data_IF_591263828216
#
_entry.id   IF_591263828216
#
_cell.length_a   1.000
_cell.length_b   1.000
_cell.length_c   1.000
_cell.angle_alpha   90.00
_cell.angle_beta   90.00
_cell.angle_gamma   90.00
#
_symmetry.space_group_name_H-M   'P 1'
#
loop_
_entity.id
_entity.type
_entity.pdbx_description
1 polymer ?
#
# COMPACT_ATOMS: atom_id res chain seq x y z
N UNK A 1 -14.86 -14.24 17.07
CA UNK A 1 -13.93 -13.44 15.85
C UNK A 1 -14.08 -14.18 14.62
N UNK A 2 -14.52 -13.50 13.40
CA UNK A 2 -14.32 -14.70 11.98
C UNK A 2 -12.93 -14.39 11.71
N UNK A 3 -12.45 -15.81 11.25
CA UNK A 3 -11.35 -15.91 10.71
C UNK A 3 -11.32 -14.90 8.89
N UNK A 4 -10.23 -14.89 8.92
CA UNK A 4 -10.10 -13.98 7.17
C UNK A 4 -9.01 -13.79 7.19
N UNK A 5 -8.32 -13.94 5.47
CA UNK A 5 -7.29 -13.61 5.30
C UNK A 5 -6.68 -12.56 5.69
N UNK A 6 -5.17 -12.10 5.56
CA UNK A 6 -4.85 -11.17 5.64
C UNK A 6 -4.76 -9.99 4.46
N UNK A 7 -5.12 -10.49 3.37
CA UNK A 7 -5.23 -9.48 1.94
C UNK A 7 -6.70 -9.04 2.27
N UNK A 8 -7.84 -9.50 3.18
CA UNK A 8 -9.39 -9.16 3.33
C UNK A 8 -9.18 -8.12 4.17
N UNK A 9 -8.64 -8.89 5.13
CA UNK A 9 -8.21 -7.76 6.23
C UNK A 9 -7.67 -6.33 5.92
N UNK A 10 -6.72 -6.42 5.23
CA UNK A 10 -6.13 -5.01 4.28
C UNK A 10 -7.07 -4.54 3.50
N UNK A 11 -7.96 -5.10 2.76
CA UNK A 11 -8.67 -4.14 2.24
C UNK A 11 -10.05 -3.96 2.78
N UNK A 12 -10.69 -4.63 3.74
CA UNK A 12 -11.09 -4.30 4.95
C UNK A 12 -10.90 -2.73 5.55
N UNK A 13 -9.59 -2.61 6.22
CA UNK A 13 -8.89 -1.39 6.68
C UNK A 13 -8.40 -0.01 5.53
N UNK A 14 -8.34 -0.55 4.33
CA UNK A 14 -8.97 0.53 3.25
C UNK A 14 -9.86 0.96 2.91
N UNK A 15 -11.13 0.50 3.20
CA UNK A 15 -12.53 0.67 3.47
C UNK A 15 -12.39 1.94 4.51
N UNK A 16 -12.29 1.07 5.86
CA UNK A 16 -12.18 2.00 6.91
C UNK A 16 -11.38 3.37 7.04
N UNK A 17 -10.58 3.26 6.34
CA UNK A 17 -9.55 4.21 5.69
C UNK A 17 -9.75 5.37 5.14
N UNK A 18 -11.74 5.23 4.64
CA UNK A 18 -11.96 6.49 3.20
C UNK A 18 -11.39 5.95 1.97
N UNK A 19 -10.56 4.63 1.32
CA UNK A 19 -9.93 4.53 0.51
C UNK A 19 -10.97 4.64 -0.47
N UNK A 20 -11.78 5.09 -1.49
CA UNK A 20 -12.76 5.26 -2.36
C UNK A 20 -12.28 4.93 -3.65
N UNK A 21 -10.41 5.16 -4.17
CA UNK A 21 -10.14 5.07 -5.41
C UNK A 21 -8.36 4.12 -5.02
N UNK A 22 -8.35 3.46 -5.58
CA UNK A 22 -7.15 2.77 -5.78
C UNK A 22 -6.35 3.15 -7.24
N UNK A 23 -5.11 3.54 -7.71
CA UNK A 23 -4.78 3.62 -8.98
C UNK A 23 -3.09 2.41 -8.78
N UNK A 24 -3.29 1.70 -9.80
CA UNK A 24 -1.95 0.61 -10.07
C UNK A 24 -2.24 -0.10 -11.48
N UNK A 25 -0.99 -0.98 -11.28
CA UNK A 25 -1.00 -1.95 -12.41
C UNK A 25 -1.58 -3.04 -11.55
N UNK A 26 -1.98 -4.23 -12.27
CA UNK A 26 -2.59 -5.71 -11.90
C UNK A 26 -1.46 -6.20 -11.69
N UNK A 27 -0.35 -7.01 -10.39
CA UNK A 27 0.42 -7.85 -10.59
C UNK A 27 0.40 -9.11 -9.96
N UNK A 28 1.39 -9.95 -10.19
CA UNK A 28 0.99 -11.13 -9.45
C UNK A 28 1.45 -11.54 -7.90
N UNK A 29 2.25 -10.74 -7.18
CA UNK A 29 2.60 -10.56 -5.76
C UNK A 29 1.55 -9.88 -4.91
N UNK A 30 0.81 -9.61 -5.43
CA UNK A 30 -0.70 -9.19 -4.51
C UNK A 30 -1.96 -9.76 -5.09
N UNK A 31 -2.25 -10.54 -5.78
CA UNK A 31 -3.21 -11.08 -6.38
C UNK A 31 -4.55 -11.27 -4.97
N UNK A 32 -4.10 -12.01 -3.76
CA UNK A 32 -5.49 -11.99 -2.98
C UNK A 32 -5.73 -10.71 -2.15
N UNK A 33 -4.91 -9.47 -2.80
CA UNK A 33 -5.25 -8.33 -2.79
C UNK A 33 -6.19 -8.01 -3.21
N UNK A 34 -5.98 -8.17 -4.60
CA UNK A 34 -7.04 -8.12 -6.19
C UNK A 34 -8.17 -9.00 -6.01
N UNK A 35 -7.68 -10.10 -5.62
CA UNK A 35 -9.56 -10.67 -5.53
C UNK A 35 -10.78 -10.66 -4.19
N UNK A 36 -9.65 -10.58 -3.06
CA UNK A 36 -10.18 -9.51 -2.14
C UNK A 36 -11.05 -7.91 -2.19
N UNK A 37 -10.55 -6.84 -3.37
CA UNK A 37 -10.88 -5.78 -3.66
C UNK A 37 -12.21 -6.09 -4.47
N UNK A 38 -12.64 -7.34 -5.13
CA UNK A 38 -14.27 -7.51 -6.29
C UNK A 38 -14.89 -7.37 -5.10
N UNK A 39 -14.80 -8.00 -3.98
CA UNK A 39 -15.96 -7.83 -2.73
C UNK A 39 -16.37 -6.64 -2.19
N UNK A 40 -15.91 -5.32 -2.79
CA UNK A 40 -15.58 -4.23 -2.14
C UNK A 40 -15.86 -3.21 -3.51
N UNK A 41 -15.57 -3.87 -4.27
CA UNK A 41 -15.89 -3.31 -5.96
C UNK A 41 -16.80 -2.07 -5.54
N UNK A 42 -17.89 -2.01 -4.95
CA UNK A 42 -18.96 -0.73 -4.81
C UNK A 42 -18.37 0.39 -4.17
N UNK A 43 -17.35 0.33 -3.26
CA UNK A 43 -16.73 0.89 -2.29
C UNK A 43 -15.32 1.29 -2.87
N UNK A 44 -14.84 0.68 -3.52
CA UNK A 44 -13.59 0.66 -3.51
C UNK A 44 -13.25 0.37 -5.26
N UNK A 45 -12.76 1.83 -6.42
CA UNK A 45 -12.37 1.46 -7.18
C UNK A 45 -11.27 1.40 -7.78
N UNK A 46 -10.85 0.60 -8.37
CA UNK A 46 -9.63 0.31 -8.63
C UNK A 46 -8.86 0.51 -10.24
N UNK A 47 -8.24 1.69 -10.52
CA UNK A 47 -7.83 2.13 -11.25
C UNK A 47 -6.91 1.69 -12.37
N UNK A 48 -6.93 1.19 -13.21
CA UNK A 48 -6.00 0.35 -13.58
C UNK A 48 -5.02 0.94 -14.56
N UNK A 49 -3.65 1.14 -14.52
CA UNK A 49 -3.03 1.57 -15.29
C UNK A 49 -2.31 1.28 -16.47
N UNK A 50 -1.50 1.44 -17.57
CA UNK A 50 -0.24 1.02 -18.32
C UNK A 50 1.17 1.00 -17.71
N UNK A 51 1.46 1.72 -17.01
CA UNK A 51 2.32 1.87 -16.48
C UNK A 51 2.41 2.50 -14.85
N UNK A 52 2.92 2.06 -14.24
CA UNK A 52 3.30 2.22 -12.84
C UNK A 52 3.58 3.66 -12.22
N UNK A 53 4.32 4.22 -12.91
CA UNK A 53 4.70 5.69 -12.88
C UNK A 53 3.72 6.35 -13.04
N UNK A 54 3.10 6.58 -13.87
CA UNK A 54 1.56 6.73 -14.15
C UNK A 54 0.46 6.59 -12.89
N UNK A 55 0.08 5.51 -12.62
CA UNK A 55 -0.52 5.12 -10.94
C UNK A 55 -0.08 5.99 -10.44
N UNK A 56 1.34 6.12 -9.94
CA UNK A 56 2.23 7.11 -8.62
C UNK A 56 1.45 8.55 -8.85
N UNK A 57 2.00 8.98 -10.30
CA UNK A 57 1.17 10.20 -10.19
C UNK A 57 -0.28 10.49 -10.25
N UNK A 58 -0.99 9.38 -10.38
CA UNK A 58 -2.51 9.95 -10.62
C UNK A 58 -3.02 9.88 -8.62
N UNK A 59 -2.15 9.07 -7.91
CA UNK A 59 -2.30 8.92 -6.51
C UNK A 59 -1.67 9.99 -5.99
N UNK A 60 -0.62 10.61 -6.39
CA UNK A 60 -0.20 11.92 -5.83
C UNK A 60 -1.14 13.07 -5.78
N UNK A 61 -1.50 13.03 -7.27
CA UNK A 61 -2.13 14.42 -7.73
C UNK A 61 -3.78 13.72 -6.98
N UNK A 62 -3.80 12.85 -6.70
CA UNK A 62 -5.52 12.40 -5.56
C UNK A 62 -5.01 13.13 -4.75
N UNK A 63 -3.91 12.90 -3.83
CA UNK A 63 -3.57 13.23 -2.23
C UNK A 63 -3.63 14.99 -2.26
N UNK A 64 -2.84 15.59 -2.94
CA UNK A 64 -2.88 16.84 -3.31
C UNK A 64 -3.96 17.25 -3.44
N UNK A 65 -5.03 17.22 -4.37
CA UNK A 65 -6.38 17.44 -4.40
C UNK A 65 -7.27 17.60 -3.36
N UNK A 66 -7.26 16.64 -2.96
CA UNK A 66 -8.22 16.40 -1.67
C UNK A 66 -7.43 16.61 -0.28
N UNK A 67 -6.08 16.14 -0.04
CA UNK A 67 -5.94 16.11 1.05
C UNK A 67 -5.52 14.70 1.80
N UNK A 68 -6.09 14.08 1.50
CA UNK A 68 -6.38 12.41 1.78
C UNK A 68 -5.19 11.35 1.52
N UNK A 69 -4.54 10.61 1.78
CA UNK A 69 -3.45 9.96 1.61
C UNK A 69 -3.89 8.97 0.05
N UNK A 70 -3.45 9.57 -1.28
CA UNK A 70 -4.03 8.78 -2.78
C UNK A 70 -3.01 7.46 -2.58
N UNK A 71 -3.89 6.15 -2.63
CA UNK A 71 -3.23 4.78 -2.66
C UNK A 71 -2.64 4.44 -4.14
N UNK A 72 -1.58 3.94 -4.32
CA UNK A 72 -0.93 2.85 -5.08
C UNK A 72 -0.73 1.98 -4.48
N UNK A 73 -1.31 1.14 -5.99
CA UNK A 73 -0.68 -0.20 -5.98
C UNK A 73 0.40 -1.36 -6.94
N UNK A 74 1.27 -1.92 -6.58
CA UNK A 74 2.10 -1.97 -7.74
C UNK A 74 2.69 -3.50 -7.53
N UNK A 75 3.27 -4.12 -8.30
CA UNK A 75 3.93 -5.15 -8.15
C UNK A 75 5.33 -5.36 -7.52
N UNK A 76 6.10 -6.10 -7.37
CA UNK A 76 7.81 -6.36 -6.68
C UNK A 76 8.63 -6.07 -7.69
N UNK A 77 9.77 -5.57 -7.30
CA UNK A 77 10.84 -5.45 -8.35
C UNK A 77 10.49 -3.88 -9.60
N UNK A 78 10.81 -4.62 -10.74
CA UNK A 78 9.99 -3.16 -12.00
C UNK A 78 9.08 -2.66 -12.02
N UNK A 79 7.40 -2.62 -11.00
CA UNK A 79 6.76 -2.03 -10.80
C UNK A 79 6.99 -1.50 -9.19
N UNK A 80 7.53 -1.55 -8.18
CA UNK A 80 7.81 -1.16 -7.74
C UNK A 80 9.01 0.10 -7.88
N UNK A 81 9.76 0.04 -8.63
CA UNK A 81 10.83 1.04 -9.26
C UNK A 81 10.43 1.61 -10.25
N UNK A 82 9.15 1.51 -10.87
CA UNK A 82 8.74 2.77 -11.58
C UNK A 82 7.89 3.45 -11.18
N UNK A 83 7.03 3.09 -9.95
CA UNK A 83 6.56 4.22 -9.28
C UNK A 83 7.25 4.87 -8.36
N UNK A 84 8.68 4.89 -8.38
CA UNK A 84 9.38 5.78 -7.28
C UNK A 84 9.22 7.11 -7.49
N UNK A 85 9.13 7.30 -8.99
CA UNK A 85 9.31 8.41 -9.58
C UNK A 85 8.09 9.58 -8.71
N UNK A 86 7.21 8.57 -8.82
CA UNK A 86 5.46 9.59 -7.77
C UNK A 86 5.84 9.28 -6.37
N UNK A 87 6.51 8.30 -5.79
CA UNK A 87 6.80 8.79 -4.33
C UNK A 87 7.59 9.96 -3.92
N UNK A 88 9.09 9.62 -5.33
CA UNK A 88 9.75 10.72 -5.16
C UNK A 88 9.14 12.72 -5.00
N UNK A 89 8.37 12.55 -5.85
CA UNK A 89 7.15 13.71 -6.61
C UNK A 89 6.65 14.02 -5.29
N UNK A 90 5.71 12.96 -4.27
CA UNK A 90 5.10 13.17 -3.36
C UNK A 90 5.85 14.11 -2.55
N UNK A 91 7.05 12.95 -1.70
CA UNK A 91 7.62 13.97 -1.07
C UNK A 91 8.28 15.36 -0.95
N UNK A 92 8.78 15.63 -2.44
CA UNK A 92 9.14 16.93 -2.94
C UNK A 92 7.94 17.78 -2.83
N UNK A 93 6.63 17.87 -2.97
CA UNK A 93 5.23 18.62 -2.87
C UNK A 93 4.74 18.09 -1.56
N UNK A 94 5.34 17.79 -0.80
CA UNK A 94 4.40 17.48 0.98
C UNK A 94 2.93 16.94 0.54
N UNK A 95 2.98 16.09 -0.50
CA UNK A 95 1.32 15.34 -0.77
C UNK A 95 1.30 13.73 -0.04
N UNK A 96 0.14 13.89 1.13
CA UNK A 96 -0.01 12.44 1.22
C UNK A 96 -0.22 11.45 0.29
N UNK A 97 0.38 10.09 0.61
CA UNK A 97 0.25 8.74 -0.36
C UNK A 97 0.60 7.98 0.33
N UNK A 98 -0.07 6.88 -0.02
CA UNK A 98 0.40 5.29 0.35
C UNK A 98 0.49 4.38 -0.51
N UNK A 99 1.84 4.03 -0.69
CA UNK A 99 2.12 3.04 -1.80
C UNK A 99 2.42 1.83 -1.04
N UNK A 100 1.43 0.45 -1.52
CA UNK A 100 1.75 -0.94 -1.51
C UNK A 100 2.39 -1.70 -2.30
N UNK A 101 3.15 -2.22 -2.14
CA UNK A 101 4.33 -3.09 -3.19
C UNK A 101 3.97 -4.90 -2.65
N UNK A 102 3.59 -5.13 -3.47
CA UNK A 102 3.11 -6.84 -3.06
C UNK A 102 5.07 -7.59 -3.14
N UNK A 103 5.40 -7.74 -2.50
CA UNK A 103 6.74 -8.85 -1.87
C UNK A 103 6.80 -9.94 -2.13
N UNK A 104 8.38 -10.78 -2.74
CA UNK A 104 8.31 -12.21 -2.35
C UNK A 104 7.61 -12.43 -1.35
N UNK A 105 8.04 -14.14 -0.68
CA UNK A 105 7.35 -14.69 -0.17
C UNK A 105 8.19 -14.63 1.01
N UNK A 106 8.25 -14.67 2.24
CA UNK A 106 9.55 -14.47 3.37
C UNK A 106 10.55 -15.29 3.05
N UNK A 107 9.75 -16.43 3.41
CA UNK A 107 11.11 -17.52 3.19
C UNK A 107 12.05 -17.92 2.11
N UNK A 108 11.73 -17.00 0.82
CA UNK A 108 12.99 -16.49 0.36
C UNK A 108 13.54 -15.24 0.04
N UNK A 109 13.52 -14.31 1.09
CA UNK A 109 13.99 -13.24 1.72
C UNK A 109 15.52 -13.55 1.59
N UNK A 110 16.49 -12.66 0.93
CA UNK A 110 18.29 -12.80 0.67
C UNK A 110 18.61 -14.19 0.17
N UNK A 111 17.68 -14.50 -0.64
CA UNK A 111 18.32 -15.44 -1.65
C UNK A 111 18.45 -15.37 -3.47
N UNK A 112 18.31 -13.74 -3.40
CA UNK A 112 18.43 -13.25 -5.03
C UNK A 112 16.93 -13.74 -5.83
N UNK A 113 16.05 -13.82 -4.42
CA UNK A 113 14.70 -14.21 -5.38
C UNK A 113 14.32 -13.07 -6.57
N UNK A 114 13.63 -13.94 -7.67
CA UNK A 114 12.84 -13.10 -8.77
C UNK A 114 12.87 -12.21 -8.48
N UNK A 115 13.06 -10.88 -8.88
CA UNK A 115 12.08 -9.27 -8.46
C UNK A 115 12.70 -8.93 -6.96
N UNK A 116 13.79 -9.67 -6.53
CA UNK A 116 13.40 -9.39 -5.00
C UNK A 116 14.09 -8.01 -4.84
N UNK A 117 13.74 -6.75 -4.31
CA UNK A 117 14.22 -5.69 -3.59
C UNK A 117 14.09 -5.23 -1.90
N UNK A 118 15.01 -4.98 -1.16
CA UNK A 118 15.23 -4.12 -0.20
C UNK A 118 14.38 -2.93 0.08
N UNK A 119 12.91 -2.99 0.07
CA UNK A 119 12.38 -1.83 0.07
C UNK A 119 12.74 -0.30 0.73
N UNK A 120 13.32 -0.80 2.17
CA UNK A 120 13.56 0.26 3.03
C UNK A 120 15.09 0.88 2.85
N UNK A 121 15.71 0.25 2.37
CA UNK A 121 16.85 0.98 1.42
C UNK A 121 16.67 1.49 -0.04
N UNK A 122 15.67 1.36 -0.22
CA UNK A 122 15.37 1.58 -2.17
C UNK A 122 14.85 2.89 -1.93
N UNK A 123 13.54 3.22 -0.65
CA UNK A 123 12.87 4.17 -0.91
C UNK A 123 13.22 5.10 0.74
N UNK A 124 13.91 4.54 1.19
CA UNK A 124 13.89 5.35 2.48
C UNK A 124 14.23 6.53 2.39
N UNK A 125 15.33 7.28 1.65
CA UNK A 125 15.59 8.92 1.25
C UNK A 125 14.44 9.53 0.49
N UNK A 126 13.69 9.14 0.19
CA UNK A 126 12.57 9.64 -0.75
C UNK A 126 11.21 9.03 -0.27
N UNK A 127 10.91 8.77 0.88
CA UNK A 127 9.55 8.35 1.70
C UNK A 127 9.64 8.78 2.95
N UNK A 128 8.46 8.81 3.59
CA UNK A 128 8.76 9.86 5.43
C UNK A 128 8.77 8.15 6.11
N UNK A 129 8.08 7.28 5.79
CA UNK A 129 8.26 5.61 6.32
C UNK A 129 8.31 4.71 4.83
N UNK A 130 9.41 3.56 5.22
CA UNK A 130 9.09 2.59 4.75
C UNK A 130 8.84 1.59 5.62
N UNK A 131 8.21 0.92 5.47
CA UNK A 131 7.83 -1.07 6.23
C UNK A 131 7.37 -2.34 5.88
N UNK A 132 7.28 -3.40 5.99
CA UNK A 132 6.92 -4.01 5.46
C UNK A 132 6.10 -5.20 6.56
N UNK A 133 5.03 -5.73 5.83
CA UNK A 133 3.88 -6.44 7.25
C UNK A 133 3.96 -7.58 6.94
N UNK A 134 5.27 -8.33 8.17
CA UNK A 134 5.58 -9.86 7.86
C UNK A 134 4.73 -11.03 8.89
N UNK A 135 3.86 -10.01 9.91
CA UNK A 135 2.65 -10.62 10.53
C UNK A 135 1.34 -10.08 10.47
N UNK A 136 0.33 -11.19 9.77
CA UNK A 136 -0.82 -10.73 9.55
C UNK A 136 -1.61 -10.16 10.67
N UNK A 137 -1.21 -10.69 11.93
CA UNK A 137 -2.26 -10.16 12.79
C UNK A 137 -1.83 -8.22 13.22
N UNK A 138 -0.96 -8.07 12.03
CA UNK A 138 0.02 -6.87 12.05
C UNK A 138 -0.60 -5.64 10.81
N UNK A 139 -1.09 -6.57 10.86
CA UNK A 139 -2.17 -6.02 9.09
C UNK A 139 -2.77 -4.31 9.69
N UNK A 140 -3.53 -4.58 10.68
CA UNK A 140 -4.91 -3.16 10.66
C UNK A 140 -3.61 -2.16 11.78
N UNK A 141 -2.51 -2.78 12.69
CA UNK A 141 -1.58 -1.35 12.92
C UNK A 141 -1.16 -0.85 12.07
N UNK A 142 -0.40 -1.74 11.30
CA UNK A 142 0.61 -0.83 10.12
C UNK A 142 -0.16 -0.20 8.93
N UNK A 143 -0.98 -0.66 8.65
CA UNK A 143 -2.13 0.17 7.69
C UNK A 143 -3.24 1.27 8.39
N UNK A 144 -3.07 1.47 9.02
CA UNK A 144 -3.63 2.40 10.47
C UNK A 144 -2.66 3.60 10.42
N UNK A 145 -1.38 3.14 10.90
CA UNK A 145 0.15 3.61 10.83
C UNK A 145 0.48 4.50 9.65
N UNK A 146 0.22 3.85 8.59
CA UNK A 146 0.98 4.20 7.27
C UNK A 146 -0.10 5.15 7.28
N UNK A 147 -0.92 5.54 6.99
CA UNK A 147 -2.25 6.31 6.62
C UNK A 147 -2.23 7.94 7.45
N UNK A 148 -1.84 7.52 9.05
CA UNK A 148 -1.84 8.46 9.96
C UNK A 148 -0.19 9.39 9.79
N UNK A 149 0.71 8.43 9.32
CA UNK A 149 2.11 8.93 8.91
C UNK A 149 2.07 9.97 8.06
N UNK A 150 0.91 9.45 6.81
CA UNK A 150 1.11 10.17 5.34
C UNK A 150 0.61 11.09 5.63
N UNK A 151 -0.54 11.74 6.32
CA UNK A 151 -1.17 12.64 6.69
C UNK A 151 -0.60 13.93 7.81
N UNK A 152 0.13 13.38 9.17
CA UNK A 152 0.55 13.98 10.07
C UNK A 152 1.87 14.65 9.35
N UNK A 153 1.81 16.13 10.13
CA UNK A 153 3.05 17.06 10.17
C UNK A 153 3.18 17.36 8.78
N UNK A 154 4.37 17.33 8.48
CA UNK A 154 4.23 17.45 6.83
C UNK A 154 3.46 16.40 6.51
N UNK A 155 3.03 16.59 5.22
CA UNK A 155 2.40 15.26 4.45
C UNK A 155 3.38 14.75 3.75
N UNK A 156 3.35 13.53 3.30
CA UNK A 156 4.25 12.66 2.08
C UNK A 156 4.02 11.46 2.12
N UNK A 157 4.54 10.98 1.36
CA UNK A 157 4.52 8.98 0.87
C UNK A 157 4.80 8.34 1.86
N UNK A 158 4.36 7.42 2.32
CA UNK A 158 4.41 6.48 3.13
C UNK A 158 4.93 4.57 1.94
N UNK A 159 5.29 4.03 1.95
CA UNK A 159 6.06 2.67 1.31
C UNK A 159 5.45 1.33 2.52
N UNK A 160 4.55 0.63 1.95
CA UNK A 160 4.49 -0.69 2.70
C UNK A 160 4.14 -1.66 1.86
N UNK A 161 5.92 -2.47 2.10
CA UNK A 161 6.08 -4.01 1.50
C UNK A 161 4.83 -4.99 2.21
N UNK A 162 4.39 -6.05 1.48
CA UNK A 162 3.17 -7.22 1.29
C UNK A 162 3.55 -8.46 0.87
N UNK A 163 4.52 -9.07 1.93
CA UNK A 163 4.90 -10.56 1.05
C UNK A 163 3.75 -11.41 0.67
N UNK A 164 3.93 -11.75 -0.38
CA UNK A 164 3.10 -12.37 -1.09
C UNK A 164 2.48 -13.80 -0.10
N UNK A 165 3.05 -14.11 0.65
CA UNK A 165 2.96 -15.42 1.26
C UNK A 165 1.74 -15.03 2.49
N UNK A 166 2.77 -13.98 3.10
CA UNK A 166 1.54 -13.35 4.65
C UNK A 166 -0.24 -12.77 3.93
N UNK A 167 0.09 -12.47 2.45
CA UNK A 167 -1.24 -11.91 2.12
C UNK A 167 -2.29 -13.11 2.23
N UNK A 168 -1.66 -14.15 2.23
CA UNK A 168 -2.59 -15.51 2.23
C UNK A 168 -3.27 -16.32 3.51
N UNK A 169 -1.93 -15.90 4.70
CA UNK A 169 -1.99 -16.13 6.17
C UNK A 169 -3.67 -15.73 6.64
N UNK A 170 -3.92 -16.91 7.42
CA UNK A 170 -5.32 -16.48 7.99
C UNK A 170 -4.90 -15.30 10.01
N UNK A 171 -5.73 -14.87 9.95
CA UNK A 171 -5.75 -13.87 10.97
C UNK A 171 -7.32 -13.35 11.69
N UNK A 172 -7.74 -13.53 13.10
CA UNK A 172 -8.51 -13.08 13.82
C UNK A 172 -9.02 -11.56 14.33
N UNK A 173 -7.43 -10.79 13.64
CA UNK A 173 -7.42 -9.23 14.22
C UNK A 173 -8.40 -8.39 13.24
N UNK A 174 -9.29 -7.77 14.37
CA UNK A 174 -9.78 -6.61 13.38
C UNK A 174 -9.51 -5.97 13.07
N UNK A 175 -10.39 -5.07 11.69
CA UNK A 175 -9.61 -4.37 11.44
C UNK A 175 -9.89 -3.08 12.00
N UNK A 176 -8.88 -1.56 12.22
CA UNK A 176 -8.42 -0.82 12.83
C UNK A 176 -10.14 0.35 12.44
N UNK A 177 -10.21 1.41 13.64
CA UNK A 177 -11.31 2.42 13.12
C UNK A 177 -10.35 3.11 11.72
N UNK A 178 -10.90 4.32 11.06
CA UNK A 178 -10.78 5.15 10.63
C UNK A 178 -9.69 5.95 11.77
N UNK A 179 -8.44 6.43 10.77
CA UNK A 179 -7.61 7.04 11.68
C UNK A 179 -8.48 9.23 11.53
N UNK A 180 -8.67 9.53 12.16
CA UNK A 180 -8.92 10.75 12.41
C UNK A 180 -8.44 11.68 11.32
N UNK A 181 -8.66 12.71 10.36
CA UNK A 181 -7.99 13.60 9.35
C UNK A 181 -8.01 14.78 10.56
N UNK A 182 -6.98 14.80 10.68
CA UNK A 182 -6.70 16.54 11.30
C UNK A 182 -7.55 17.38 10.80
N UNK A 183 -8.27 18.17 11.26
CA UNK A 183 -8.54 19.58 10.02
C UNK A 183 -7.33 20.20 10.37
#
# INVERSE_FOLDING_TARGET
MTQQRAADLLVENLVNQGVSRIFGVPGESYLSVLDALVDVSDKIKFVTTRHEGGAAFMAEAYGKLTGQAGVCFVTRGPGATNASIGVHTAMQNSTPMVLFIGQIGRDMTDREAFQEVDYRMYFGPIAKWVTQIDDPNRVSELVARAFSVAVSGRPGPVVVALPEDMLREMTTTPAANAVPTLA
#
